data_IF_312972848848
#
_entry.id   IF_312972848848
#
_cell.length_a   1.000
_cell.length_b   1.000
_cell.length_c   1.000
_cell.angle_alpha   90.00
_cell.angle_beta   90.00
_cell.angle_gamma   90.00
#
_symmetry.space_group_name_H-M   'P 1'
#
loop_
_entity.id
_entity.type
_entity.pdbx_description
1 polymer ?
#
# COMPACT_ATOMS: atom_id res chain seq x y z
N UNK A 1 26.32 7.73 20.07
CA UNK A 1 24.43 6.87 20.23
C UNK A 1 24.30 6.86 18.69
N UNK A 2 24.29 7.93 17.57
CA UNK A 2 23.89 7.49 16.19
C UNK A 2 25.09 6.87 15.01
N UNK A 3 26.39 6.97 15.90
CA UNK A 3 27.36 5.82 15.05
C UNK A 3 26.99 5.03 15.23
N UNK A 4 27.24 4.69 16.50
CA UNK A 4 26.87 3.14 17.24
C UNK A 4 25.65 2.26 17.09
N UNK A 5 24.71 3.11 16.89
CA UNK A 5 23.80 2.73 16.49
C UNK A 5 23.39 2.32 14.84
N UNK A 6 23.79 2.92 13.73
CA UNK A 6 24.16 2.71 12.67
C UNK A 6 24.80 1.64 12.42
N UNK A 7 25.76 1.35 13.21
CA UNK A 7 26.94 0.15 13.45
C UNK A 7 26.56 -1.21 13.75
N UNK A 8 25.30 -1.06 14.96
CA UNK A 8 25.09 -2.28 15.34
C UNK A 8 26.18 -2.85 16.60
N UNK A 9 26.87 -1.70 16.91
CA UNK A 9 27.42 -1.62 18.52
C UNK A 9 26.85 -1.40 19.91
N UNK A 10 26.33 -2.95 19.80
CA UNK A 10 25.46 -2.77 21.11
C UNK A 10 25.62 -2.63 22.33
N UNK A 11 27.36 -3.31 22.57
CA UNK A 11 28.12 -2.92 23.67
C UNK A 11 28.45 -1.43 24.18
N UNK A 12 28.64 -0.66 23.28
CA UNK A 12 28.67 0.97 23.02
C UNK A 12 27.04 1.22 23.78
N UNK A 13 26.23 1.27 23.28
CA UNK A 13 25.13 1.34 23.57
C UNK A 13 24.61 1.17 25.14
N UNK A 14 24.93 0.10 25.27
CA UNK A 14 24.65 -0.36 26.77
C UNK A 14 25.56 0.55 27.78
N UNK A 15 26.91 0.75 27.01
CA UNK A 15 27.63 1.61 27.70
C UNK A 15 27.03 3.08 27.87
N UNK A 16 26.29 3.85 27.36
CA UNK A 16 25.88 5.05 26.96
C UNK A 16 24.59 5.40 28.08
N UNK A 17 24.11 3.66 28.47
CA UNK A 17 22.72 4.08 29.27
C UNK A 17 23.19 4.78 30.56
N UNK A 18 21.96 5.92 31.37
CA UNK A 18 20.92 5.95 30.89
C UNK A 18 20.63 7.00 29.52
N UNK A 19 20.17 6.46 28.27
CA UNK A 19 20.21 7.15 27.37
C UNK A 19 19.24 8.64 27.55
N UNK A 20 19.21 9.72 26.66
CA UNK A 20 18.26 10.40 26.57
C UNK A 20 16.53 10.14 26.12
N UNK A 21 15.92 11.10 26.90
CA UNK A 21 14.18 11.02 26.14
C UNK A 21 14.43 11.10 24.89
N UNK A 22 14.58 11.80 24.18
CA UNK A 22 14.66 11.47 22.41
C UNK A 22 15.86 10.77 21.77
N UNK A 23 15.67 9.73 21.18
CA UNK A 23 16.75 8.73 20.43
C UNK A 23 16.09 8.96 19.29
N UNK A 24 15.67 9.71 18.69
CA UNK A 24 15.05 9.76 17.36
C UNK A 24 16.28 9.52 16.28
N UNK A 25 17.39 10.07 16.70
CA UNK A 25 18.24 9.81 15.50
C UNK A 25 19.09 8.86 15.41
N UNK A 26 19.24 8.43 16.36
CA UNK A 26 19.86 6.98 16.43
C UNK A 26 18.83 6.07 16.58
N UNK A 27 17.82 5.71 16.47
CA UNK A 27 16.81 4.98 16.04
C UNK A 27 17.10 5.08 14.76
N UNK A 28 17.17 6.49 13.98
CA UNK A 28 16.63 6.30 12.28
C UNK A 28 17.86 5.96 12.00
N UNK A 29 18.86 5.97 12.12
CA UNK A 29 20.62 5.71 12.35
C UNK A 29 20.34 4.27 12.16
N UNK A 30 19.77 3.39 12.95
CA UNK A 30 19.91 1.99 12.85
C UNK A 30 19.49 1.38 12.16
N UNK A 31 17.59 2.15 11.88
CA UNK A 31 16.69 1.65 10.84
C UNK A 31 17.44 1.90 9.44
N UNK A 32 17.76 3.02 8.93
CA UNK A 32 18.45 3.24 7.87
C UNK A 32 19.54 2.10 7.51
N UNK A 33 19.75 1.47 8.19
CA UNK A 33 21.08 0.13 8.08
C UNK A 33 20.37 -1.13 7.86
N UNK A 34 19.31 -1.11 8.63
CA UNK A 34 18.23 -2.42 9.18
C UNK A 34 18.85 -3.11 10.21
N UNK A 35 19.15 -2.19 11.29
CA UNK A 35 20.41 -2.97 12.48
C UNK A 35 18.80 -3.29 13.38
N UNK A 36 18.52 -4.06 13.51
CA UNK A 36 17.00 -4.98 14.01
C UNK A 36 17.41 -4.83 15.62
N UNK A 37 18.73 -5.50 15.70
CA UNK A 37 18.67 -5.63 17.20
C UNK A 37 18.75 -4.68 18.23
N UNK A 38 19.57 -3.42 17.39
CA UNK A 38 19.84 -1.82 17.84
C UNK A 38 18.38 -1.73 18.45
N UNK A 39 17.36 -1.75 17.63
CA UNK A 39 16.25 -1.09 17.77
C UNK A 39 15.06 -1.77 18.14
N UNK A 40 15.35 -3.32 18.87
CA UNK A 40 15.05 -3.74 19.40
C UNK A 40 15.45 -3.44 20.71
N UNK A 41 16.69 -3.46 21.12
CA UNK A 41 17.23 -2.52 22.17
C UNK A 41 16.47 -1.20 22.81
N UNK A 42 16.31 -0.45 21.75
CA UNK A 42 15.32 1.04 21.67
C UNK A 42 14.31 0.59 22.02
N UNK A 43 13.29 -0.07 21.69
CA UNK A 43 12.00 -0.10 22.11
C UNK A 43 11.99 -0.54 22.99
N UNK A 44 12.77 -1.87 23.83
CA UNK A 44 12.91 -2.15 25.09
C UNK A 44 12.90 -1.16 25.84
N UNK A 45 14.17 -0.39 26.07
CA UNK A 45 14.33 0.48 27.24
C UNK A 45 12.87 1.59 26.99
N UNK A 46 12.37 1.84 25.56
CA UNK A 46 11.56 2.75 25.65
C UNK A 46 10.02 2.70 26.57
N UNK A 47 10.06 1.42 26.36
CA UNK A 47 8.85 0.47 26.80
C UNK A 47 8.70 0.48 28.94
N UNK A 48 10.21 0.50 28.87
CA UNK A 48 10.53 0.40 30.27
C UNK A 48 10.65 1.72 31.18
N UNK A 49 10.85 2.86 29.91
CA UNK A 49 10.85 4.17 31.01
C UNK A 49 10.17 5.17 30.03
N UNK A 50 8.91 5.05 30.76
CA UNK A 50 7.67 6.42 30.67
C UNK A 50 8.37 7.76 30.65
N UNK A 51 8.44 8.60 29.10
CA UNK A 51 9.04 9.37 28.41
C UNK A 51 9.83 9.10 27.64
N UNK A 52 10.10 7.64 26.90
CA UNK A 52 11.20 7.95 26.21
C UNK A 52 10.49 7.96 24.41
N UNK A 53 10.70 8.95 24.05
CA UNK A 53 9.37 9.29 22.34
C UNK A 53 10.78 8.50 21.62
N UNK A 54 10.48 8.15 20.23
CA UNK A 54 11.38 8.62 18.93
C UNK A 54 10.19 8.90 18.04
N UNK A 55 10.51 8.91 16.92
CA UNK A 55 9.99 8.96 15.56
C UNK A 55 9.95 8.50 14.45
N UNK A 56 9.76 6.86 15.17
CA UNK A 56 9.52 5.85 14.13
C UNK A 56 9.39 5.72 12.53
N UNK A 57 8.65 7.05 12.65
CA UNK A 57 7.22 7.14 11.41
C UNK A 57 8.57 7.45 10.03
N UNK A 58 9.56 8.33 10.32
CA UNK A 58 10.38 8.47 9.07
C UNK A 58 10.96 7.55 8.58
N UNK A 59 12.03 7.07 9.77
CA UNK A 59 12.88 5.87 9.46
C UNK A 59 12.43 4.64 8.77
N UNK A 60 10.67 4.07 9.16
CA UNK A 60 10.17 3.23 8.56
C UNK A 60 9.82 3.21 7.44
N UNK A 61 9.58 4.57 7.23
CA UNK A 61 8.93 5.12 5.64
C UNK A 61 10.35 4.87 4.68
N UNK A 62 12.01 5.68 5.22
CA UNK A 62 12.79 5.53 4.08
C UNK A 62 13.15 3.38 4.20
N UNK A 63 12.93 2.59 5.13
CA UNK A 63 12.82 1.40 4.68
C UNK A 63 11.85 0.98 3.85
N UNK A 64 10.79 1.80 4.44
CA UNK A 64 9.99 0.54 3.03
C UNK A 64 9.98 1.35 2.08
N UNK A 65 10.30 2.57 1.41
CA UNK A 65 11.24 2.98 0.04
C UNK A 65 12.47 2.16 -0.19
N UNK A 66 12.80 1.57 0.43
CA UNK A 66 14.37 0.60 0.33
C UNK A 66 13.52 -0.58 0.20
N UNK A 67 12.55 -1.06 0.31
CA UNK A 67 12.07 -2.55 0.49
C UNK A 67 13.06 -3.03 1.25
N UNK A 68 13.61 -2.94 2.33
CA UNK A 68 14.30 -3.27 3.48
C UNK A 68 12.82 -4.27 4.52
N UNK A 69 12.88 -5.53 3.85
CA UNK A 69 12.05 -6.00 4.42
C UNK A 69 12.56 -6.74 6.26
N UNK A 70 13.55 -6.27 6.66
CA UNK A 70 14.33 -6.66 7.76
C UNK A 70 13.67 -6.03 8.58
N UNK A 71 12.83 -4.65 8.59
CA UNK A 71 12.44 -3.28 8.89
C UNK A 71 10.49 -4.31 9.12
N UNK A 72 10.12 -4.56 8.64
CA UNK A 72 8.68 -5.34 8.93
C UNK A 72 8.59 -5.94 10.37
N UNK A 73 9.65 -6.28 11.35
CA UNK A 73 9.19 -6.33 12.16
C UNK A 73 9.32 -5.36 13.31
N UNK A 74 9.76 -4.26 13.18
CA UNK A 74 9.81 -2.84 13.86
C UNK A 74 8.17 -1.96 13.67
N UNK A 75 7.99 -2.31 12.39
CA UNK A 75 5.93 -2.22 12.25
C UNK A 75 5.53 -2.29 13.24
N UNK A 76 5.52 -3.69 14.44
CA UNK A 76 5.37 -4.02 15.11
C UNK A 76 5.32 -3.01 16.44
N UNK A 77 7.16 -2.26 16.91
CA UNK A 77 7.22 -1.43 17.90
C UNK A 77 7.01 -0.67 17.37
N UNK A 78 6.16 0.16 16.91
CA UNK A 78 5.86 1.66 16.86
C UNK A 78 4.79 1.70 17.70
N UNK A 79 5.12 2.26 18.91
CA UNK A 79 3.67 2.09 19.94
C UNK A 79 2.67 2.32 19.53
N UNK A 80 1.74 1.67 20.27
CA UNK A 80 0.08 1.72 19.48
C UNK A 80 -0.16 2.72 20.97
N UNK A 81 0.53 3.65 21.08
CA UNK A 81 -0.47 4.60 21.76
C UNK A 81 -1.94 5.29 21.15
N UNK A 82 -3.04 4.92 21.71
CA UNK A 82 -4.13 5.03 21.30
C UNK A 82 -4.55 6.84 21.10
N UNK A 83 -4.75 7.30 20.17
CA UNK A 83 -5.04 8.54 19.74
C UNK A 83 -6.68 8.54 20.95
N UNK A 84 -6.42 9.67 21.81
CA UNK A 84 -7.56 10.30 21.95
C UNK A 84 -8.94 10.35 20.97
N UNK A 85 -8.24 10.72 19.92
CA UNK A 85 -9.26 10.55 18.49
C UNK A 85 -8.98 9.06 17.72
N UNK A 86 -9.39 8.32 17.53
CA UNK A 86 -9.97 7.33 16.62
C UNK A 86 -9.25 6.66 15.29
N UNK A 87 -7.73 6.93 15.40
CA UNK A 87 -7.06 5.82 14.08
C UNK A 87 -5.17 6.37 14.19
N UNK A 88 -5.19 4.44 14.47
CA UNK A 88 -3.90 4.24 14.97
C UNK A 88 -2.76 4.65 13.48
N UNK A 89 -1.78 5.38 14.39
CA UNK A 89 -0.43 5.68 13.36
C UNK A 89 -0.06 4.14 12.04
N UNK A 90 -0.16 3.29 12.79
CA UNK A 90 0.57 1.80 12.44
C UNK A 90 -0.03 1.53 10.98
N UNK A 91 -1.28 2.13 10.94
CA UNK A 91 -2.23 1.86 8.89
C UNK A 91 -1.04 2.33 8.46
N UNK A 92 -0.71 3.56 8.75
CA UNK A 92 0.18 4.42 7.50
C UNK A 92 1.02 4.13 7.03
N UNK A 93 2.00 3.45 7.53
CA UNK A 93 3.55 2.93 7.85
C UNK A 93 3.27 1.48 6.67
N UNK A 94 2.58 0.44 7.28
CA UNK A 94 2.09 -0.87 6.68
C UNK A 94 1.86 -0.09 5.10
N UNK A 95 1.14 0.42 4.86
CA UNK A 95 0.10 1.15 3.65
C UNK A 95 1.57 1.20 2.83
N UNK A 96 2.34 1.85 3.61
CA UNK A 96 3.62 2.33 2.46
C UNK A 96 3.98 1.42 1.97
N UNK A 97 4.29 0.33 3.04
CA UNK A 97 5.47 -0.72 2.88
C UNK A 97 4.73 -1.31 1.50
N UNK A 98 3.49 -1.87 1.92
CA UNK A 98 2.91 -2.57 0.47
C UNK A 98 2.96 -2.06 -0.49
N UNK A 99 2.70 -0.70 -0.70
CA UNK A 99 2.77 0.34 -1.74
C UNK A 99 3.60 0.02 -2.37
N UNK A 100 4.72 0.15 -1.69
CA UNK A 100 6.70 0.59 -2.33
C UNK A 100 6.72 -0.82 -3.28
N UNK A 101 6.27 -2.21 -2.09
CA UNK A 101 6.51 -3.93 -2.54
C UNK A 101 5.81 -3.95 -3.88
N UNK A 102 4.38 -3.69 -4.14
CA UNK A 102 3.63 -4.02 -5.51
C UNK A 102 4.43 -2.98 -7.09
N UNK A 103 4.47 -1.72 -6.12
CA UNK A 103 5.15 -1.09 -7.05
C UNK A 103 6.64 -1.84 -7.69
N UNK A 104 7.23 -2.05 -7.07
CA UNK A 104 8.71 -2.82 -7.29
C UNK A 104 8.39 -4.19 -7.61
N UNK A 105 7.06 -4.89 -7.21
CA UNK A 105 7.44 -6.46 -7.26
C UNK A 105 8.24 -6.72 -6.47
N UNK A 106 8.07 -6.51 -5.14
CA UNK A 106 8.78 -7.18 -3.81
C UNK A 106 8.01 -8.19 -3.45
N UNK A 107 7.68 -9.23 -3.75
CA UNK A 107 6.75 -10.11 -3.47
C UNK A 107 7.16 -10.76 -1.69
N UNK A 108 8.53 -11.05 -1.68
CA UNK A 108 9.16 -11.55 -0.54
C UNK A 108 8.62 -10.10 1.12
N UNK A 109 8.15 -9.28 0.54
CA UNK A 109 7.85 -8.33 1.38
C UNK A 109 6.37 -8.18 1.48
N UNK A 110 5.82 -8.57 0.22
CA UNK A 110 4.13 -8.69 0.82
C UNK A 110 3.93 -10.04 1.05
N UNK A 111 4.74 -10.66 1.34
CA UNK A 111 4.35 -12.12 1.94
C UNK A 111 4.89 -11.70 3.48
N UNK A 112 5.94 -11.21 3.96
CA UNK A 112 5.91 -10.67 5.08
C UNK A 112 4.78 -9.71 5.90
N UNK A 113 4.44 -8.70 5.10
CA UNK A 113 3.41 -7.87 5.28
C UNK A 113 1.77 -9.15 5.51
N UNK A 114 1.76 -9.86 4.43
CA UNK A 114 0.60 -10.74 4.42
C UNK A 114 0.81 -11.70 6.00
N UNK A 115 2.13 -12.20 6.95
CA UNK A 115 1.79 -12.93 8.02
C UNK A 115 1.72 -11.94 8.95
N UNK A 116 2.02 -10.71 8.78
CA UNK A 116 1.75 -9.55 10.38
C UNK A 116 0.92 -8.42 10.16
N UNK A 117 0.11 -8.17 9.21
CA UNK A 117 -0.87 -6.92 8.90
C UNK A 117 -2.06 -7.76 8.33
N UNK A 118 -3.50 -6.94 8.56
CA UNK A 118 -4.72 -6.97 8.31
C UNK A 118 -5.26 -6.74 6.96
N UNK A 119 -6.26 -7.71 6.25
CA UNK A 119 -6.10 -7.04 4.77
C UNK A 119 -6.26 -6.11 4.47
N UNK A 120 -6.91 -4.43 5.11
CA UNK A 120 -6.95 -3.30 4.26
C UNK A 120 -5.94 -2.88 3.70
N UNK A 121 -4.51 -3.83 4.56
CA UNK A 121 -3.35 -2.83 3.83
C UNK A 121 -2.90 -3.41 2.58
N UNK A 122 -3.79 -4.62 1.91
CA UNK A 122 -3.65 -4.91 0.76
C UNK A 122 -4.95 -4.24 -0.33
N UNK A 123 -5.99 -4.11 0.43
CA UNK A 123 -6.70 -3.49 -0.44
C UNK A 123 -6.13 -1.94 -0.78
N UNK A 124 -5.64 -1.26 0.00
CA UNK A 124 -4.83 0.26 -0.55
C UNK A 124 -3.95 -0.34 -1.65
N UNK A 125 -2.94 -1.73 -1.44
CA UNK A 125 -1.58 -1.60 -1.74
C UNK A 125 -2.59 -1.88 -3.67
N UNK A 126 -3.62 -2.88 -3.60
CA UNK A 126 -3.64 -3.26 -4.67
C UNK A 126 -4.55 -1.98 -6.11
N UNK A 127 -4.86 -0.65 -5.42
CA UNK A 127 -5.11 0.20 -6.15
C UNK A 127 -3.81 1.01 -6.38
N UNK A 128 -2.76 0.75 -5.66
CA UNK A 128 -1.59 1.36 -5.68
C UNK A 128 -0.87 0.65 -6.76
N UNK A 129 -1.19 -0.09 -6.73
CA UNK A 129 -0.55 -1.88 -8.05
C UNK A 129 -0.97 -1.42 -9.32
N UNK A 130 -2.20 -1.35 -9.16
CA UNK A 130 -2.65 -0.54 -10.38
C UNK A 130 -2.59 0.82 -11.13
N UNK A 131 -2.22 1.55 -10.20
CA UNK A 131 -1.71 3.02 -10.51
C UNK A 131 -0.78 2.66 -10.85
N UNK A 132 0.27 1.88 -11.29
CA UNK A 132 1.51 2.09 -11.24
C UNK A 132 2.45 0.73 -12.52
N UNK A 133 3.33 0.71 -12.58
CA UNK A 133 3.81 -0.03 -13.16
C UNK A 133 4.18 -1.46 -12.49
N UNK A 134 3.76 -1.77 -11.59
CA UNK A 134 3.49 -3.30 -10.94
C UNK A 134 3.04 -4.29 -11.65
N UNK A 135 3.53 -5.52 -11.97
CA UNK A 135 3.34 -6.18 -13.08
C UNK A 135 2.39 -7.24 -12.94
N UNK A 136 1.43 -8.09 -13.45
CA UNK A 136 0.25 -8.28 -13.86
C UNK A 136 0.47 -9.70 -12.34
N UNK A 137 1.62 -10.41 -12.33
CA UNK A 137 1.12 -11.27 -11.30
C UNK A 137 1.35 -10.29 -9.94
N UNK A 138 1.99 -9.57 -9.48
CA UNK A 138 1.87 -8.92 -8.12
C UNK A 138 0.50 -8.34 -7.69
N UNK A 139 0.17 -8.03 -8.84
CA UNK A 139 -1.59 -7.19 -8.92
C UNK A 139 -2.29 -8.36 -8.54
N UNK A 140 -1.84 -9.90 -9.41
CA UNK A 140 -2.85 -11.15 -8.38
C UNK A 140 -2.33 -12.02 -7.21
N UNK A 141 -1.39 -11.55 -6.82
CA UNK A 141 -0.62 -11.93 -5.94
C UNK A 141 -1.54 -10.92 -4.85
N UNK A 142 -1.81 -9.90 -4.90
CA UNK A 142 -2.52 -8.79 -3.90
C UNK A 142 -4.05 -8.70 -3.69
N UNK A 143 -4.38 -9.36 -4.87
CA UNK A 143 -6.02 -9.86 -4.82
C UNK A 143 -6.34 -11.15 -4.19
N UNK A 144 -5.29 -12.22 -4.50
CA UNK A 144 -5.47 -13.11 -3.63
C UNK A 144 -5.54 -13.36 -2.14
N UNK A 145 -3.94 -12.37 -1.99
CA UNK A 145 -4.19 -12.05 -0.69
C UNK A 145 -5.41 -11.15 0.26
N UNK A 146 -5.92 -10.24 -0.47
CA UNK A 146 -7.03 -9.10 -0.38
C UNK A 146 -8.12 -10.45 -0.26
N UNK A 147 -8.14 -11.38 -1.03
CA UNK A 147 -9.70 -12.28 -1.11
C UNK A 147 -9.36 -13.32 0.41
N UNK A 148 -8.47 -13.82 0.52
CA UNK A 148 -7.82 -14.73 1.25
C UNK A 148 -8.00 -14.28 2.89
N UNK A 149 -7.62 -12.90 3.21
CA UNK A 149 -7.96 -12.12 3.88
C UNK A 149 -8.93 -11.50 4.48
N UNK A 150 -9.79 -11.05 3.27
CA UNK A 150 -10.72 -9.91 3.24
C UNK A 150 -12.12 -11.37 4.59
N UNK A 151 -12.49 -9.89 5.73
CA UNK A 151 -13.61 -10.77 6.13
C UNK A 151 -14.72 -10.22 5.85
N UNK A 152 -14.56 -9.32 4.87
CA UNK A 152 -16.27 -8.46 4.41
C UNK A 152 -16.28 -8.40 2.83
N UNK A 153 -17.24 -8.79 2.03
CA UNK A 153 -17.04 -9.00 1.02
C UNK A 153 -17.05 -7.63 0.39
N UNK A 154 -18.12 -6.49 1.05
CA UNK A 154 -18.29 -5.33 0.49
C UNK A 154 -16.84 -4.51 0.41
N UNK A 155 -15.76 -4.79 1.24
CA UNK A 155 -14.84 -4.03 1.23
C UNK A 155 -13.64 -4.12 -0.10
N UNK A 156 -13.54 -5.76 -0.10
CA UNK A 156 -13.12 -6.27 -1.32
C UNK A 156 -13.71 -5.68 -2.72
N UNK A 157 -14.96 -6.04 -2.77
CA UNK A 157 -15.48 -5.01 -4.13
C UNK A 157 -15.25 -3.53 -4.56
N UNK A 158 -15.30 -2.78 -2.95
CA UNK A 158 -14.90 -1.45 -2.80
C UNK A 158 -13.12 -1.41 -3.50
N UNK A 159 -12.60 -2.41 -3.20
CA UNK A 159 -10.74 -1.95 -3.45
C UNK A 159 -10.51 -2.32 -4.50
N UNK A 160 -11.58 -3.55 -5.09
CA UNK A 160 -11.98 -3.80 -6.39
C UNK A 160 -11.71 -3.04 -7.58
N UNK A 161 -13.12 -2.39 -7.19
CA UNK A 161 -13.87 -0.89 -7.90
C UNK A 161 -12.73 0.38 -8.30
N UNK A 162 -11.73 0.60 -7.03
CA UNK A 162 -11.34 1.19 -6.97
C UNK A 162 -9.91 0.78 -7.80
N UNK A 163 -9.02 -0.06 -7.41
CA UNK A 163 -8.09 -0.72 -8.82
C UNK A 163 -8.92 -1.18 -9.88
N UNK A 164 -9.80 -1.25 -10.31
CA UNK A 164 -10.24 -0.78 -11.38
C UNK A 164 -10.19 0.12 -12.19
N UNK A 165 -10.23 1.08 -11.42
CA UNK A 165 -10.57 3.05 -12.28
C UNK A 165 -9.07 3.32 -12.87
N UNK A 166 -8.25 2.55 -11.36
CA UNK A 166 -7.03 3.31 -11.28
C UNK A 166 -6.33 2.76 -12.46
N UNK A 167 -6.41 1.31 -13.07
CA UNK A 167 -5.81 0.54 -14.21
C UNK A 167 -6.61 1.28 -15.25
N UNK A 168 -7.82 1.65 -15.67
CA UNK A 168 -8.35 2.41 -16.44
C UNK A 168 -7.90 3.87 -16.69
N UNK A 169 -7.78 4.35 -15.94
CA UNK A 169 -6.50 5.95 -16.12
C UNK A 169 -5.57 5.94 -16.18
N UNK A 170 -4.63 4.45 -15.80
CA UNK A 170 -3.51 4.27 -16.50
C UNK A 170 -3.49 3.41 -17.83
N UNK A 171 -4.40 2.98 -18.39
CA UNK A 171 -4.72 2.41 -20.06
C UNK A 171 -3.97 0.98 -20.03
N UNK A 172 -4.02 0.76 -18.45
CA UNK A 172 -3.60 -1.10 -18.10
C UNK A 172 -5.13 -1.91 -18.58
N UNK A 173 -4.95 -2.62 -19.85
CA UNK A 173 -5.71 -3.02 -20.22
C UNK A 173 -5.92 -4.48 -19.90
N UNK A 174 -4.18 -5.21 -19.45
CA UNK A 174 -4.26 -6.12 -18.74
C UNK A 174 -4.97 -6.26 -17.45
N UNK A 175 -5.14 -5.34 -16.34
CA UNK A 175 -5.33 -5.46 -15.50
C UNK A 175 -7.03 -4.86 -15.50
N UNK A 176 -7.22 -4.25 -16.48
CA UNK A 176 -8.67 -3.85 -16.43
C UNK A 176 -9.58 -5.41 -15.97
N UNK A 177 -8.92 -6.38 -17.16
CA UNK A 177 -9.94 -7.33 -17.42
C UNK A 177 -9.50 -8.18 -16.25
N UNK A 178 -8.80 -8.04 -15.38
CA UNK A 178 -9.01 -8.71 -14.09
C UNK A 178 -9.72 -7.87 -13.26
N UNK A 179 -9.79 -6.86 -13.04
CA UNK A 179 -10.61 -6.53 -11.89
C UNK A 179 -11.87 -6.53 -12.69
N UNK A 180 -12.50 -6.35 -14.07
CA UNK A 180 -13.60 -6.19 -14.25
C UNK A 180 -13.75 -7.53 -14.16
N UNK A 181 -13.54 -8.48 -14.02
CA UNK A 181 -14.17 -9.79 -13.69
C UNK A 181 -14.93 -10.20 -12.31
N UNK A 182 -14.14 -9.38 -11.58
CA UNK A 182 -14.18 -9.12 -10.46
C UNK A 182 -14.51 -8.52 -9.85
N UNK A 183 -15.28 -7.17 -10.18
CA UNK A 183 -15.92 -5.74 -9.98
C UNK A 183 -17.56 -5.78 -9.89
N UNK A 184 -17.89 -5.04 -9.45
CA UNK A 184 -19.40 -4.30 -9.84
C UNK A 184 -19.60 -3.72 -10.87
N UNK A 185 -21.12 -3.57 -11.25
CA UNK A 185 -21.31 -3.31 -12.72
C UNK A 185 -20.99 -1.84 -12.51
N UNK A 186 -21.39 -1.15 -11.54
CA UNK A 186 -20.86 0.61 -10.74
C UNK A 186 -18.98 0.65 -11.43
N UNK A 187 -18.75 -0.26 -10.86
CA UNK A 187 -17.25 0.45 -10.77
C UNK A 187 -16.53 0.27 -12.48
N UNK A 188 -17.09 -0.65 -12.88
CA UNK A 188 -16.91 -1.08 -14.95
C UNK A 188 -17.33 0.27 -15.64
N UNK A 189 -18.55 0.65 -15.12
CA UNK A 189 -19.31 1.77 -15.31
C UNK A 189 -18.23 2.98 -15.82
N UNK A 190 -17.92 3.07 -14.47
CA UNK A 190 -17.08 4.92 -14.31
C UNK A 190 -15.99 4.10 -14.86
N UNK A 191 -15.28 3.08 -15.35
CA UNK A 191 -13.70 3.10 -16.05
C UNK A 191 -14.58 3.08 -17.36
N UNK A 192 -15.45 2.82 -17.68
CA UNK A 192 -16.06 3.01 -19.57
C UNK A 192 -16.23 4.03 -19.88
N UNK A 193 -16.69 4.57 -18.80
CA UNK A 193 -17.07 6.47 -18.80
C UNK A 193 -15.28 7.38 -18.84
N UNK A 194 -14.80 7.06 -18.06
CA UNK A 194 -12.96 7.43 -17.95
C UNK A 194 -12.53 6.76 -19.27
N UNK A 195 -12.54 5.59 -19.46
CA UNK A 195 -12.14 5.33 -21.17
C UNK A 195 -12.59 6.24 -22.21
N UNK A 196 -13.59 6.13 -22.77
CA UNK A 196 -14.15 6.77 -23.44
C UNK A 196 -14.42 8.44 -23.38
N UNK A 197 -14.38 9.31 -22.33
CA UNK A 197 -13.89 10.75 -22.13
C UNK A 197 -12.06 10.95 -22.73
N UNK A 198 -11.63 9.62 -22.51
CA UNK A 198 -10.07 9.71 -22.67
C UNK A 198 -9.86 9.37 -24.49
N UNK A 199 -10.99 8.82 -25.07
CA UNK A 199 -10.73 8.26 -26.47
C UNK A 199 -10.04 7.08 -26.06
N UNK A 200 -10.05 5.89 -25.64
CA UNK A 200 -9.41 4.83 -24.97
C UNK A 200 -9.65 3.57 -26.00
N UNK A 201 -9.46 3.85 -27.20
CA UNK A 201 -10.52 2.55 -27.85
C UNK A 201 -10.36 1.10 -27.27
N UNK A 202 -8.54 1.00 -27.10
CA UNK A 202 -8.62 -1.08 -27.15
C UNK A 202 -9.49 -1.10 -25.38
N UNK A 203 -9.58 -0.23 -24.60
CA UNK A 203 -9.88 -0.30 -23.36
C UNK A 203 -11.19 0.06 -23.30
N UNK A 204 -11.94 0.63 -24.13
CA UNK A 204 -13.68 0.56 -24.54
C UNK A 204 -13.91 -0.75 -24.79
N UNK A 205 -13.54 -1.27 -25.72
CA UNK A 205 -13.40 -2.40 -26.18
C UNK A 205 -13.31 -3.39 -25.24
N UNK A 206 -12.14 -3.34 -24.65
CA UNK A 206 -11.82 -4.57 -23.26
C UNK A 206 -13.36 -4.52 -21.83
N UNK A 207 -13.56 -3.19 -22.21
CA UNK A 207 -14.63 -2.90 -21.22
C UNK A 207 -16.18 -3.73 -21.67
N UNK A 208 -16.87 -2.59 -22.72
CA UNK A 208 -17.70 -2.84 -23.61
C UNK A 208 -18.22 -4.19 -23.49
N UNK A 209 -17.39 -5.72 -23.63
CA UNK A 209 -17.24 -7.07 -23.07
C UNK A 209 -18.25 -7.42 -22.13
N UNK A 210 -18.62 -6.45 -21.22
CA UNK A 210 -18.54 -6.68 -20.07
C UNK A 210 -20.05 -6.01 -20.11
N UNK A 211 -20.62 -5.27 -20.72
CA UNK A 211 -22.23 -4.23 -20.94
C UNK A 211 -22.80 -5.05 -22.07
N UNK A 212 -24.38 -4.84 -21.94
CA UNK A 212 -25.17 -5.02 -23.21
C UNK A 212 -24.82 -3.36 -23.81
N UNK A 213 -25.33 -3.59 -25.01
CA UNK A 213 -25.63 -2.73 -25.84
C UNK A 213 -26.18 -1.14 -25.29
N UNK A 214 -27.50 -1.81 -24.94
CA UNK A 214 -28.31 -0.71 -23.95
C UNK A 214 -27.13 -0.13 -22.98
N UNK A 215 -26.65 -0.31 -22.13
CA UNK A 215 -26.05 0.19 -21.14
C UNK A 215 -24.81 0.65 -21.70
N UNK A 216 -24.02 0.31 -22.78
CA UNK A 216 -22.87 0.69 -23.66
C UNK A 216 -23.41 2.34 -24.43
N UNK A 217 -25.18 2.55 -24.61
CA UNK A 217 -25.45 3.35 -25.13
C UNK A 217 -25.69 4.53 -24.40
N UNK A 218 -26.09 4.31 -23.16
CA UNK A 218 -25.92 5.07 -21.86
C UNK A 218 -24.90 5.39 -21.24
N UNK A 219 -24.01 5.01 -20.86
CA UNK A 219 -22.30 5.01 -20.76
C UNK A 219 -22.22 5.87 -21.58
N UNK A 220 -22.14 6.52 -22.82
CA UNK A 220 -21.94 7.02 -23.68
C UNK A 220 -22.69 8.78 -23.56
N UNK A 221 -23.57 7.95 -23.80
CA UNK A 221 -24.94 9.39 -23.51
C UNK A 221 -24.47 10.43 -22.56
N UNK A 222 -23.34 9.62 -21.35
CA UNK A 222 -23.18 10.77 -20.40
C UNK A 222 -22.01 10.96 -20.28
N UNK A 223 -20.94 11.42 -21.53
CA UNK A 223 -20.31 11.63 -21.93
C UNK A 223 -20.16 13.24 -22.04
N UNK A 224 -19.38 14.06 -21.30
CA UNK A 224 -19.36 15.84 -21.46
C UNK A 224 -19.17 15.94 -23.45
N UNK A 225 -20.65 16.80 -23.86
CA UNK A 225 -20.20 17.20 -25.50
C UNK A 225 -19.08 17.47 -25.91
N UNK A 226 -17.81 17.85 -25.35
CA UNK A 226 -16.62 17.93 -26.08
C UNK A 226 -15.71 16.83 -26.52
N UNK A 227 -16.77 15.74 -25.94
CA UNK A 227 -15.69 14.34 -26.48
C UNK A 227 -16.13 14.36 -28.00
N UNK A 228 -15.31 14.69 -28.94
CA UNK A 228 -15.45 14.08 -30.42
C UNK A 228 -15.65 12.66 -30.97
N UNK A 229 -17.03 11.89 -30.01
CA UNK A 229 -16.92 10.59 -30.23
C UNK A 229 -17.97 10.88 -31.96
N UNK A 230 -16.75 10.40 -32.94
CA UNK A 230 -16.71 10.18 -34.05
C UNK A 230 -17.06 8.66 -34.46
N UNK A 231 -18.16 9.01 -34.30
CA UNK A 231 -18.85 7.05 -34.73
C UNK A 231 -18.74 6.99 -36.05
N UNK A 232 -17.97 5.89 -36.79
CA UNK A 232 -17.89 6.05 -38.09
C UNK A 232 -18.59 4.81 -38.63
#
# INVERSE_FOLDING_TARGET
MDVAAARGHLDVLDALKPWPADITRAFTAAAARGIVHVLEMFSEYCDANDGCNFRATTALKEAAERGDTTMIGLARMVPRRPKRNGAPKARSISLRFNANAAIKGDVRMIELLAEHCSSCVFECGLEQAANSTASREMVQLLLDLCVAKSSSPILLSSAVGRALLAAAENNRIDLVQIFAGRSEIRSKWNALVKAAAEEQIELIEALAGWFDEISIAEALARLPRDVNVAVS
#
